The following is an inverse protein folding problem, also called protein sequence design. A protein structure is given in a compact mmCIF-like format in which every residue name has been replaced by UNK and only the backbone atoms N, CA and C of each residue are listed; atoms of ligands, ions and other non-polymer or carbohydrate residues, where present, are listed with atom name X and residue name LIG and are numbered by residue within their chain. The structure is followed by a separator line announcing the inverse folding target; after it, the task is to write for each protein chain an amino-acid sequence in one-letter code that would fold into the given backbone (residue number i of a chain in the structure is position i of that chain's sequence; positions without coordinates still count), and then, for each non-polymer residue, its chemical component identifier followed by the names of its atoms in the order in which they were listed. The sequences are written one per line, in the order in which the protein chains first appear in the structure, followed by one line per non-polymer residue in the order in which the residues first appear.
data_IF_472008629017
#
_entry.id   IF_472008629017
#
_cell.length_a   1.000
_cell.length_b   1.000
_cell.length_c   1.000
_cell.angle_alpha   90.00
_cell.angle_beta   90.00
_cell.angle_gamma   90.00
#
_symmetry.space_group_name_H-M   'P 1'
#
loop_
_entity.id
_entity.type
_entity.pdbx_description
1 polymer ?
#
# COMPACT_ATOMS: atom_id res chain seq x y z
N UNK A 1 8.69 -64.78 43.94
CA UNK A 1 7.87 -64.16 43.51
C UNK A 1 7.39 -64.01 41.83
N UNK A 2 6.71 -64.21 41.33
CA UNK A 2 5.88 -64.36 40.04
C UNK A 2 6.11 -62.53 39.87
N UNK A 3 6.75 -62.59 38.46
CA UNK A 3 7.43 -60.71 38.32
C UNK A 3 6.31 -60.51 36.77
N UNK A 4 4.94 -59.86 37.43
CA UNK A 4 3.96 -58.80 36.55
C UNK A 4 4.18 -58.26 35.32
N UNK A 5 4.92 -58.64 34.32
CA UNK A 5 5.17 -57.08 33.24
C UNK A 5 3.40 -56.84 32.71
N UNK A 6 3.27 -55.29 32.76
CA UNK A 6 2.63 -54.73 31.90
C UNK A 6 2.13 -54.43 31.06
N UNK A 7 0.94 -55.12 29.84
CA UNK A 7 1.24 -54.65 28.39
C UNK A 7 0.12 -53.63 28.20
N UNK A 8 1.54 -52.47 27.83
CA UNK A 8 1.13 -51.31 27.37
C UNK A 8 0.05 -51.52 25.92
N UNK A 9 -1.18 -51.32 26.10
CA UNK A 9 -2.30 -51.04 24.44
C UNK A 9 -2.21 -49.90 24.52
N UNK A 10 -1.19 -49.37 23.27
CA UNK A 10 -1.84 -48.56 22.31
C UNK A 10 -2.75 -48.66 21.39
N UNK A 11 -3.92 -47.93 21.78
CA UNK A 11 -5.35 -47.77 20.86
C UNK A 11 -4.84 -46.43 20.17
N UNK A 12 -4.77 -46.88 18.69
CA UNK A 12 -5.01 -45.87 17.49
C UNK A 12 -5.96 -45.38 16.72
N UNK A 13 -6.25 -43.90 17.56
CA UNK A 13 -7.91 -44.02 17.34
C UNK A 13 -7.53 -42.85 15.86
N UNK A 14 -7.80 -43.36 14.40
CA UNK A 14 -7.76 -43.02 13.42
C UNK A 14 -8.60 -42.34 13.19
N UNK A 15 -9.00 -40.97 13.34
CA UNK A 15 -9.97 -40.03 13.25
C UNK A 15 -9.84 -39.93 11.42
N UNK A 16 -10.62 -40.46 10.74
CA UNK A 16 -10.65 -40.23 9.21
C UNK A 16 -11.65 -39.03 9.00
N UNK A 17 -11.05 -38.09 9.05
CA UNK A 17 -11.67 -36.56 8.60
C UNK A 17 -11.80 -37.19 6.42
N UNK A 18 -12.38 -37.24 6.21
CA UNK A 18 -13.03 -36.96 4.96
C UNK A 18 -13.43 -35.28 4.57
N UNK A 19 -12.68 -34.49 4.19
CA UNK A 19 -12.42 -33.29 3.68
C UNK A 19 -13.52 -33.20 2.36
N UNK A 20 -14.68 -32.68 2.93
CA UNK A 20 -15.56 -32.61 1.37
C UNK A 20 -15.09 -31.52 0.51
N UNK A 21 -14.14 -31.52 -0.61
CA UNK A 21 -13.79 -30.49 -1.23
C UNK A 21 -15.20 -29.83 -2.10
N UNK A 22 -15.66 -29.01 -1.85
CA UNK A 22 -16.54 -27.95 -2.50
C UNK A 22 -15.09 -27.38 -3.34
N UNK A 23 -15.34 -27.79 -4.69
CA UNK A 23 -14.61 -27.07 -5.64
C UNK A 23 -15.43 -26.03 -5.96
N UNK A 24 -14.57 -24.54 -5.48
CA UNK A 24 -14.84 -23.25 -5.98
C UNK A 24 -15.52 -23.05 -7.27
N UNK A 25 -16.38 -22.87 -7.59
CA UNK A 25 -17.38 -22.31 -8.95
C UNK A 25 -16.09 -21.25 -9.69
N UNK A 26 -15.63 -22.31 -10.90
CA UNK A 26 -14.75 -21.40 -11.72
C UNK A 26 -15.54 -20.08 -12.14
N UNK A 27 -14.62 -18.11 -11.58
CA UNK A 27 -15.46 -17.04 -12.05
C UNK A 27 -14.92 -16.82 -13.53
N UNK A 28 -15.92 -16.98 -14.41
CA UNK A 28 -15.81 -16.93 -15.43
C UNK A 28 -15.99 -15.24 -15.84
N UNK A 29 -14.78 -14.83 -15.88
CA UNK A 29 -14.30 -13.35 -16.02
C UNK A 29 -14.02 -13.38 -17.74
N UNK A 30 -15.18 -12.38 -18.15
CA UNK A 30 -15.01 -11.96 -19.64
C UNK A 30 -13.75 -11.18 -19.56
N UNK A 31 -13.29 -11.01 -20.42
CA UNK A 31 -11.68 -10.26 -20.42
C UNK A 31 -12.45 -9.00 -21.10
N UNK A 32 -11.47 -7.85 -20.60
CA UNK A 32 -11.98 -6.84 -21.39
C UNK A 32 -11.42 -6.37 -22.84
N UNK A 33 -12.34 -6.51 -23.81
CA UNK A 33 -11.43 -6.54 -25.28
C UNK A 33 -11.20 -5.11 -25.78
N UNK A 34 -10.16 -4.84 -26.52
CA UNK A 34 -9.99 -3.45 -27.34
C UNK A 34 -9.29 -2.30 -26.17
N UNK A 35 -8.65 -2.97 -24.95
CA UNK A 35 -7.76 -2.15 -24.27
C UNK A 35 -7.05 -1.28 -25.29
N UNK A 36 -6.99 0.42 -25.05
CA UNK A 36 -5.89 1.33 -25.48
C UNK A 36 -4.35 0.58 -25.18
N UNK A 37 -3.75 0.56 -26.03
CA UNK A 37 -2.21 0.58 -25.60
C UNK A 37 -1.47 1.61 -24.66
N UNK A 38 -2.09 2.63 -24.81
CA UNK A 38 -2.05 4.01 -23.73
C UNK A 38 -2.86 4.21 -22.59
N UNK A 39 -3.76 3.06 -22.20
CA UNK A 39 -4.31 3.33 -21.18
C UNK A 39 -3.63 3.13 -20.24
N UNK A 40 -4.10 4.16 -19.08
CA UNK A 40 -3.47 4.30 -17.45
C UNK A 40 -3.48 3.39 -16.67
N UNK A 41 -3.01 1.86 -16.53
CA UNK A 41 -2.89 1.33 -15.11
C UNK A 41 -1.81 1.60 -14.23
N UNK A 42 -2.96 2.38 -13.06
CA UNK A 42 -2.50 3.02 -12.06
C UNK A 42 -2.08 2.71 -11.08
N UNK A 43 -1.27 2.52 -9.79
CA UNK A 43 -0.87 2.48 -8.50
C UNK A 43 -0.96 3.44 -8.01
N UNK A 44 -2.14 3.63 -6.44
CA UNK A 44 -1.50 4.40 -5.12
C UNK A 44 -0.30 3.94 -4.12
N UNK A 45 0.85 4.24 -3.98
CA UNK A 45 1.51 3.90 -3.46
C UNK A 45 2.47 4.84 -2.39
N UNK A 46 1.50 5.77 -1.84
CA UNK A 46 1.93 6.79 -0.79
C UNK A 46 2.06 6.52 0.74
N UNK A 47 1.82 5.68 1.14
CA UNK A 47 1.73 4.36 2.27
C UNK A 47 3.08 3.52 2.37
N UNK A 48 3.80 3.37 1.01
CA UNK A 48 5.07 2.19 0.67
C UNK A 48 6.10 2.65 1.78
N UNK A 49 6.59 3.39 1.77
CA UNK A 49 7.93 3.79 2.92
C UNK A 49 7.74 3.35 4.14
N UNK A 50 6.24 3.91 4.75
CA UNK A 50 6.33 3.91 5.87
C UNK A 50 5.46 2.09 6.12
N UNK A 51 5.24 1.64 5.27
CA UNK A 51 5.08 -0.47 5.36
C UNK A 51 6.25 -0.65 5.38
N UNK A 52 7.58 -0.23 4.84
CA UNK A 52 8.64 -0.94 4.78
C UNK A 52 9.66 -0.41 6.20
N UNK A 53 8.70 0.89 6.70
CA UNK A 53 9.68 1.70 7.30
C UNK A 53 9.82 0.19 8.67
N UNK A 54 8.62 -0.01 8.78
CA UNK A 54 7.44 -0.77 10.12
C UNK A 54 7.38 -2.34 9.54
N UNK A 55 8.87 -2.53 8.22
CA UNK A 55 9.52 -3.79 8.71
C UNK A 55 8.05 -4.87 7.56
N UNK A 56 7.19 -4.35 6.58
CA UNK A 56 6.60 -4.86 5.78
C UNK A 56 7.74 -5.43 4.58
N UNK A 57 7.01 -6.51 4.33
CA UNK A 57 8.06 -7.25 3.19
C UNK A 57 7.18 -7.81 2.02
N UNK A 58 7.29 -7.78 0.32
CA UNK A 58 6.73 -7.93 -0.26
C UNK A 58 7.17 -9.33 -1.04
N UNK A 59 6.29 -10.15 -1.91
CA UNK A 59 6.50 -11.24 -2.54
C UNK A 59 5.89 -10.76 -4.00
N UNK A 60 6.46 -11.74 -4.97
CA UNK A 60 5.92 -11.90 -6.46
C UNK A 60 5.35 -13.23 -6.47
N UNK A 61 4.81 -13.41 -7.60
CA UNK A 61 4.38 -14.72 -7.48
C UNK A 61 4.39 -16.57 -7.78
N UNK A 62 6.05 -15.99 -7.29
CA UNK A 62 6.87 -16.93 -7.45
C UNK A 62 7.38 -17.35 -5.84
N UNK A 63 5.95 -16.50 -4.83
CA UNK A 63 6.85 -16.26 -3.64
C UNK A 63 8.47 -15.91 -3.02
N UNK A 64 9.18 -15.07 -4.21
CA UNK A 64 9.96 -14.51 -4.06
C UNK A 64 10.01 -13.27 -3.45
N UNK A 65 10.79 -12.70 -2.53
CA UNK A 65 10.78 -11.38 -1.77
C UNK A 65 11.12 -10.57 -2.92
N UNK A 66 10.59 -9.28 -3.23
CA UNK A 66 11.16 -8.49 -4.12
C UNK A 66 10.72 -7.28 -3.96
N UNK A 67 10.95 -6.11 -4.37
CA UNK A 67 10.81 -4.45 -4.63
C UNK A 67 9.29 -4.72 -5.12
N UNK A 68 8.03 -4.59 -4.48
CA UNK A 68 7.32 -3.97 -4.57
C UNK A 68 6.45 -3.16 -5.94
N UNK A 69 7.27 -2.13 -6.53
CA UNK A 69 7.22 -1.05 -7.49
C UNK A 69 7.49 -1.96 -8.55
N UNK A 70 8.85 -2.86 -8.60
CA UNK A 70 9.29 -4.05 -9.43
C UNK A 70 7.75 -4.94 -9.98
N UNK A 71 7.24 -5.63 -8.81
CA UNK A 71 6.87 -6.11 -9.00
C UNK A 71 4.96 -5.82 -9.62
N UNK A 72 4.66 -4.45 -9.32
CA UNK A 72 3.91 -3.44 -10.31
C UNK A 72 3.86 -3.43 -11.58
N UNK A 73 5.14 -3.04 -11.68
CA UNK A 73 6.08 -3.14 -13.28
C UNK A 73 5.79 -4.12 -13.83
N UNK A 74 6.27 -4.91 -13.42
CA UNK A 74 6.04 -6.67 -14.21
C UNK A 74 4.35 -7.12 -14.36
N UNK A 75 3.86 -6.03 -13.67
CA UNK A 75 2.26 -7.12 -13.78
C UNK A 75 1.38 -5.69 -14.40
N UNK A 76 2.12 -5.09 -14.96
CA UNK A 76 1.31 -4.26 -15.81
C UNK A 76 1.20 -2.75 -15.81
N UNK A 77 1.96 -2.26 -14.51
CA UNK A 77 1.62 -0.93 -13.69
C UNK A 77 2.41 0.19 -14.58
N UNK A 78 2.01 1.33 -15.21
CA UNK A 78 2.60 1.93 -16.33
C UNK A 78 2.55 3.28 -15.20
N UNK A 79 1.73 3.77 -14.53
CA UNK A 79 1.77 4.80 -13.66
C UNK A 79 1.76 4.47 -12.22
N UNK A 80 2.09 5.72 -11.59
CA UNK A 80 2.47 5.58 -9.69
C UNK A 80 1.47 7.01 -9.15
N UNK A 81 0.28 7.16 -8.34
CA UNK A 81 0.03 8.06 -8.06
C UNK A 81 0.58 8.32 -6.26
N UNK A 82 0.71 9.82 -6.13
CA UNK A 82 1.29 9.87 -5.25
C UNK A 82 1.00 11.01 -4.10
N UNK A 83 0.00 10.93 -2.81
CA UNK A 83 0.13 11.76 -1.84
C UNK A 83 0.77 12.71 -1.67
N UNK A 84 0.25 14.34 -1.83
CA UNK A 84 1.66 15.42 -0.66
C UNK A 84 0.73 16.11 -0.27
N UNK A 85 1.17 15.75 1.49
CA UNK A 85 0.73 17.17 2.28
C UNK A 85 2.03 18.04 2.48
N UNK A 86 1.59 18.94 3.15
CA UNK A 86 2.35 20.46 3.26
C UNK A 86 3.22 20.26 4.59
N UNK A 87 2.66 19.76 5.82
CA UNK A 87 3.23 19.48 6.28
C UNK A 87 2.73 18.30 7.39
N UNK A 88 2.76 17.16 7.38
CA UNK A 88 1.91 16.05 7.87
C UNK A 88 2.50 15.98 9.38
N UNK A 89 2.98 16.19 10.41
CA UNK A 89 3.35 16.82 11.52
C UNK A 89 3.12 17.68 12.36
N UNK A 90 2.75 17.10 13.95
CA UNK A 90 2.12 17.92 15.07
C UNK A 90 3.38 19.22 15.30
N UNK A 91 2.97 20.23 16.27
CA UNK A 91 3.86 21.29 16.77
C UNK A 91 5.03 20.68 16.87
N UNK A 92 5.10 19.81 18.20
CA UNK A 92 6.36 18.92 18.51
C UNK A 92 6.76 17.70 17.74
N UNK A 93 6.81 17.45 16.46
CA UNK A 93 7.24 16.79 15.26
C UNK A 93 6.70 15.59 15.44
N UNK A 94 5.91 15.27 16.20
CA UNK A 94 5.19 13.93 15.72
C UNK A 94 4.62 13.47 14.70
N UNK A 95 4.99 12.35 13.79
CA UNK A 95 3.94 12.24 12.31
C UNK A 95 2.57 11.92 12.76
N UNK A 96 1.82 12.35 11.51
CA UNK A 96 0.18 11.86 11.73
C UNK A 96 -0.03 10.69 11.41
N UNK A 97 0.86 9.84 10.62
CA UNK A 97 0.73 8.44 10.26
C UNK A 97 0.26 8.44 8.63
N UNK A 98 -0.47 7.32 8.15
CA UNK A 98 -1.07 7.49 6.26
C UNK A 98 0.32 7.29 5.85
N UNK A 99 1.17 7.20 6.18
CA UNK A 99 2.78 7.50 5.65
C UNK A 99 3.34 8.77 5.76
N UNK A 100 3.22 9.59 6.28
CA UNK A 100 3.76 10.76 6.29
C UNK A 100 3.97 11.21 5.44
N UNK A 101 3.38 11.43 4.45
CA UNK A 101 3.66 11.98 2.66
C UNK A 101 3.67 13.01 2.10
N UNK A 102 4.73 13.94 3.54
CA UNK A 102 5.42 15.11 3.19
C UNK A 102 6.58 15.19 1.27
N UNK A 103 6.91 16.62 1.27
CA UNK A 103 7.63 16.38 0.06
C UNK A 103 9.08 15.51 0.06
N UNK A 104 9.69 15.26 0.89
CA UNK A 104 10.79 14.10 1.21
C UNK A 104 10.52 12.64 0.65
N UNK A 105 9.55 12.63 1.43
CA UNK A 105 8.72 10.66 1.42
C UNK A 105 8.55 11.00 -0.34
N UNK A 106 7.50 11.76 -0.70
CA UNK A 106 7.17 11.35 -1.92
C UNK A 106 8.10 11.67 -3.36
N UNK A 107 9.48 12.60 -3.02
CA UNK A 107 10.48 12.48 -3.77
C UNK A 107 11.12 10.98 -3.99
N UNK A 108 10.74 10.39 -2.76
CA UNK A 108 11.95 9.20 -2.59
C UNK A 108 11.46 7.99 -3.32
N UNK A 109 9.66 8.00 -3.35
CA UNK A 109 8.77 7.18 -3.72
C UNK A 109 9.11 7.64 -5.39
N UNK A 110 9.01 8.95 -5.89
CA UNK A 110 9.04 9.08 -7.14
C UNK A 110 10.08 9.18 -8.22
N UNK A 111 11.29 9.08 -7.16
CA UNK A 111 12.43 8.57 -8.13
C UNK A 111 12.72 6.90 -7.93
N UNK A 112 12.14 6.11 -7.25
CA UNK A 112 11.82 4.90 -7.47
C UNK A 112 11.16 4.24 -8.43
N UNK A 113 9.70 4.82 -8.60
CA UNK A 113 8.82 4.40 -9.68
C UNK A 113 9.10 5.06 -11.02
N UNK A 114 10.07 6.54 -10.94
CA UNK A 114 10.98 6.82 -12.17
C UNK A 114 12.09 6.08 -12.24
N UNK A 115 12.57 5.28 -12.02
CA UNK A 115 13.74 4.08 -12.25
C UNK A 115 12.98 3.06 -12.96
N UNK A 116 11.86 2.52 -13.02
CA UNK A 116 11.20 1.65 -12.83
C UNK A 116 10.55 1.66 -14.37
N UNK A 117 10.69 3.32 -14.79
CA UNK A 117 10.20 3.88 -16.36
C UNK A 117 8.75 3.42 -16.11
N UNK A 118 8.10 4.20 -14.81
CA UNK A 118 6.59 4.26 -14.36
C UNK A 118 6.27 6.10 -14.74
N UNK A 119 5.29 6.19 -14.78
CA UNK A 119 4.69 8.12 -15.28
C UNK A 119 4.19 8.28 -13.88
N UNK A 120 3.85 9.09 -13.42
CA UNK A 120 3.66 9.55 -12.05
C UNK A 120 2.26 10.96 -12.15
N UNK A 121 1.84 10.00 -11.30
CA UNK A 121 0.16 11.09 -10.79
C UNK A 121 0.53 11.93 -9.44
N UNK A 122 1.16 13.08 -9.67
CA UNK A 122 1.35 13.78 -7.94
C UNK A 122 -0.18 14.18 -7.54
N UNK A 123 -0.63 14.46 -6.44
CA UNK A 123 -2.01 14.21 -5.99
C UNK A 123 -1.68 14.89 -5.03
N UNK A 124 -1.84 16.41 -4.99
CA UNK A 124 -1.73 17.97 -4.26
C UNK A 124 -2.65 17.74 -3.30
N UNK A 125 -3.00 17.46 -1.84
CA UNK A 125 -3.88 17.98 -1.20
C UNK A 125 -3.84 19.24 -0.15
N UNK A 126 -3.05 20.27 -0.56
CA UNK A 126 -3.40 21.56 -0.04
C UNK A 126 -3.71 21.22 1.19
N UNK A 127 -3.31 20.65 2.37
CA UNK A 127 -3.40 20.12 3.56
C UNK A 127 -2.08 19.15 4.32
N UNK A 128 -2.37 19.42 5.04
CA UNK A 128 -1.58 18.89 6.47
C UNK A 128 -1.98 17.55 6.46
N UNK A 129 -2.90 16.84 6.24
CA UNK A 129 -3.44 15.35 6.63
C UNK A 129 -4.78 15.21 5.46
N UNK A 130 -5.35 14.28 5.89
CA UNK A 130 -6.52 13.50 4.92
C UNK A 130 -7.34 14.66 4.11
N UNK A 131 -7.20 14.57 2.71
CA UNK A 131 -8.20 15.55 2.51
C UNK A 131 -9.42 14.79 1.78
N UNK A 132 -10.89 15.04 1.79
CA UNK A 132 -12.01 14.14 1.42
C UNK A 132 -13.17 15.30 1.48
N UNK A 133 -14.08 14.99 1.14
CA UNK A 133 -15.83 15.63 1.17
C UNK A 133 -16.04 16.33 2.38
N UNK A 134 -15.73 15.67 3.48
CA UNK A 134 -15.59 16.15 4.78
C UNK A 134 -14.47 16.79 5.61
N UNK A 135 -13.43 17.15 4.88
CA UNK A 135 -12.11 17.43 5.33
C UNK A 135 -11.46 18.41 4.13
N UNK A 136 -10.97 19.57 4.40
CA UNK A 136 -10.53 20.14 3.22
C UNK A 136 -10.09 21.40 4.17
N UNK A 137 -8.93 20.97 5.59
CA UNK A 137 -8.43 22.21 6.01
C UNK A 137 -7.47 22.27 5.31
N UNK A 138 -7.01 23.98 5.37
CA UNK A 138 -5.66 24.69 5.19
C UNK A 138 -4.37 24.03 5.94
N UNK A 139 -3.48 24.22 5.47
CA UNK A 139 -2.59 23.93 5.74
C UNK A 139 -2.11 25.15 7.55
N UNK A 140 -1.15 24.34 8.38
CA UNK A 140 -1.36 25.30 9.64
C UNK A 140 -0.65 26.55 9.26
N UNK A 141 0.43 26.14 7.95
CA UNK A 141 1.16 27.31 7.90
C UNK A 141 0.28 28.56 6.85
N UNK A 142 -0.77 27.92 6.47
CA UNK A 142 -1.54 28.89 5.71
C UNK A 142 -2.84 29.31 6.48
N UNK A 143 -3.38 28.95 7.60
CA UNK A 143 -4.58 28.89 8.69
C UNK A 143 -4.49 30.54 8.56
N UNK A 144 -3.71 31.58 8.70
CA UNK A 144 -3.90 33.35 9.11
C UNK A 144 -3.77 33.56 7.70
N UNK A 145 -3.57 33.25 6.57
CA UNK A 145 -3.52 34.03 4.81
C UNK A 145 -4.69 34.25 4.39
N UNK A 146 -5.18 35.53 4.15
CA UNK A 146 -6.15 35.61 3.37
C UNK A 146 -6.05 35.16 2.02
N UNK A 147 -7.59 35.50 1.06
CA UNK A 147 -7.36 35.18 -0.45
C UNK A 147 -5.91 35.36 -0.87
N UNK A 148 -5.98 37.09 -0.91
CA UNK A 148 -4.67 38.07 -1.78
C UNK A 148 -3.48 36.89 -1.27
N UNK A 149 -3.97 36.75 -0.54
CA UNK A 149 -1.89 36.34 0.42
C UNK A 149 -2.15 34.78 -0.26
N UNK A 150 -3.08 33.70 -0.37
CA UNK A 150 -2.93 32.59 -0.52
C UNK A 150 -2.72 32.42 -2.76
N UNK A 151 -3.26 33.57 -3.37
CA UNK A 151 -3.44 33.19 -4.66
C UNK A 151 -1.46 33.56 -5.20
N UNK A 152 -1.32 34.69 -4.67
CA UNK A 152 0.28 35.38 -4.76
C UNK A 152 1.07 34.68 -3.99
N UNK A 153 1.12 34.09 -3.37
CA UNK A 153 2.31 33.48 -2.55
C UNK A 153 2.81 34.00 -1.62
N UNK A 154 3.01 34.22 -0.38
CA UNK A 154 3.81 35.04 0.85
C UNK A 154 5.09 35.54 0.04
N UNK A 155 4.98 36.82 -0.43
CA UNK A 155 6.35 37.83 -0.92
C UNK A 155 6.29 37.61 0.33
#
# INVERSE_FOLDING_TARGET
MKRFTPAWLAVCLACSFSTSSQAADALATRAFQGMPADFIKGADISTLLDAEKHGATFYDQNNQRKDPIAILKENGVNYVRLRLWVDPQSASGEDYGGGNNDLATTLALAKRAKAQGMKLLLDFHYSDFWTDPGKQFKPKAWEKLDYPQLKNGDS
#
